data_IF_952148121094
#
_entry.id   IF_952148121094
#
_cell.length_a   1.000
_cell.length_b   1.000
_cell.length_c   1.000
_cell.angle_alpha   90.00
_cell.angle_beta   90.00
_cell.angle_gamma   90.00
#
_symmetry.space_group_name_H-M   'P 1'
#
loop_
_entity.id
_entity.type
_entity.pdbx_description
1 polymer ?
#
# COMPACT_ATOMS: atom_id res chain seq x y z
N UNK A 1 34.71 8.24 4.71
CA UNK A 1 33.23 7.85 5.73
C UNK A 1 34.21 7.00 6.61
N UNK A 2 33.90 7.61 7.90
CA UNK A 2 34.83 7.11 8.97
C UNK A 2 33.94 5.20 9.67
N UNK A 3 35.00 4.46 10.36
CA UNK A 3 34.19 3.27 9.92
C UNK A 3 33.31 3.68 11.21
N UNK A 4 33.27 4.47 12.08
CA UNK A 4 31.89 5.20 12.83
C UNK A 4 30.60 5.70 12.50
N UNK A 5 30.91 6.19 11.18
CA UNK A 5 30.17 6.64 10.10
C UNK A 5 29.37 5.35 9.86
N UNK A 6 29.74 3.99 9.19
CA UNK A 6 29.34 3.14 8.93
C UNK A 6 28.66 2.50 9.46
N UNK A 7 29.05 2.33 10.81
CA UNK A 7 28.38 1.57 11.71
C UNK A 7 28.11 1.78 12.86
N UNK A 8 26.78 2.67 12.71
CA UNK A 8 25.81 3.33 13.81
C UNK A 8 25.89 2.78 14.73
N UNK A 9 25.77 1.26 15.12
CA UNK A 9 25.05 0.87 16.30
C UNK A 9 25.95 0.01 16.97
N UNK A 10 27.41 0.51 16.86
CA UNK A 10 28.80 0.22 17.80
C UNK A 10 29.45 1.78 17.92
N UNK A 11 28.65 2.54 17.15
CA UNK A 11 29.50 4.39 17.23
C UNK A 11 28.58 4.37 18.99
N UNK A 12 29.07 5.94 18.98
CA UNK A 12 28.34 6.69 20.26
C UNK A 12 26.72 7.18 20.00
N UNK A 13 26.44 7.06 18.52
CA UNK A 13 24.75 7.27 18.00
C UNK A 13 24.15 5.85 18.36
N UNK A 14 23.89 4.57 18.09
CA UNK A 14 23.61 3.54 18.40
C UNK A 14 22.62 3.86 17.84
N UNK A 15 21.42 3.25 17.91
CA UNK A 15 19.84 3.27 17.21
C UNK A 15 18.78 3.99 17.72
N UNK A 16 18.53 4.84 17.33
CA UNK A 16 17.10 5.73 17.92
C UNK A 16 15.96 4.76 17.65
N UNK A 17 15.64 4.29 18.64
CA UNK A 17 14.61 3.14 19.52
C UNK A 17 13.00 3.91 19.44
N UNK A 18 13.59 5.29 19.43
CA UNK A 18 11.72 6.35 19.79
C UNK A 18 11.48 6.79 18.18
N UNK A 19 12.38 6.42 16.74
CA UNK A 19 12.07 6.88 15.36
C UNK A 19 11.03 6.15 15.31
N UNK A 20 9.95 6.95 14.37
CA UNK A 20 8.78 6.11 13.53
C UNK A 20 9.32 4.93 12.94
N UNK A 21 10.46 4.74 11.80
CA UNK A 21 10.47 3.49 11.37
C UNK A 21 11.07 2.68 12.41
N UNK A 22 11.51 2.63 13.49
CA UNK A 22 12.29 1.86 14.78
C UNK A 22 10.81 1.09 15.50
N UNK A 23 9.76 2.06 15.57
CA UNK A 23 8.46 1.86 15.86
C UNK A 23 7.70 1.03 15.02
N UNK A 24 7.37 1.84 13.63
CA UNK A 24 6.82 0.77 13.01
C UNK A 24 7.44 -1.12 12.61
N UNK A 25 8.94 -1.13 12.86
CA UNK A 25 9.63 -2.04 12.87
C UNK A 25 8.74 -3.27 13.84
N UNK A 26 8.88 -2.44 15.16
CA UNK A 26 8.37 -2.84 16.44
C UNK A 26 6.97 -3.38 16.30
N UNK A 27 6.05 -2.81 15.77
CA UNK A 27 5.22 -3.20 15.12
C UNK A 27 4.81 -4.61 14.35
N UNK A 28 5.59 -4.16 13.21
CA UNK A 28 5.95 -5.12 11.99
C UNK A 28 5.78 -6.49 12.84
N UNK A 29 7.19 -6.60 13.81
CA UNK A 29 7.17 -7.80 14.34
C UNK A 29 6.45 -8.77 14.96
N UNK A 30 5.34 -7.73 15.66
CA UNK A 30 4.54 -7.97 16.42
C UNK A 30 3.15 -8.45 15.79
N UNK A 31 2.54 -7.58 14.45
CA UNK A 31 1.28 -8.06 14.01
C UNK A 31 1.63 -8.56 12.72
N UNK A 32 2.59 -8.38 11.50
CA UNK A 32 3.02 -8.86 10.52
C UNK A 32 3.43 -10.28 10.32
N UNK A 33 3.38 -11.22 11.49
CA UNK A 33 4.14 -12.49 11.37
C UNK A 33 3.14 -13.25 11.37
N UNK A 34 1.91 -13.02 10.60
CA UNK A 34 1.18 -14.39 9.91
C UNK A 34 1.29 -15.00 8.82
N UNK A 35 0.97 -16.48 9.09
CA UNK A 35 1.78 -16.93 7.66
C UNK A 35 0.64 -17.30 6.67
N UNK A 36 0.53 -16.99 5.71
CA UNK A 36 -0.71 -16.97 4.62
C UNK A 36 -0.95 -18.80 4.81
N UNK A 37 -0.27 -19.58 4.92
CA UNK A 37 -0.76 -20.48 4.66
C UNK A 37 -1.17 -21.06 5.55
N UNK A 38 -1.28 -20.87 7.07
CA UNK A 38 -2.23 -21.24 8.17
C UNK A 38 -3.69 -20.17 8.21
N UNK A 39 -4.06 -19.39 6.90
CA UNK A 39 -5.54 -19.34 7.06
C UNK A 39 -6.57 -20.28 6.14
N UNK A 40 -7.59 -20.57 6.60
CA UNK A 40 -8.37 -21.50 6.58
C UNK A 40 -9.41 -21.22 5.04
N UNK A 41 -9.04 -22.11 3.84
CA UNK A 41 -10.23 -22.00 3.10
C UNK A 41 -11.39 -22.73 2.62
N UNK A 42 -11.60 -23.37 3.79
CA UNK A 42 -12.52 -24.64 3.86
C UNK A 42 -14.02 -24.23 3.42
N UNK A 43 -14.23 -22.86 3.99
CA UNK A 43 -15.72 -22.42 3.40
C UNK A 43 -15.75 -21.51 2.39
N UNK A 44 -14.92 -21.04 2.19
CA UNK A 44 -14.48 -20.10 0.90
C UNK A 44 -14.83 -20.97 -0.63
N UNK A 45 -14.95 -22.27 -0.82
CA UNK A 45 -14.78 -23.64 -1.91
C UNK A 45 -16.21 -23.10 -1.90
N UNK A 46 -16.51 -23.31 -1.34
CA UNK A 46 -18.43 -23.34 -0.88
C UNK A 46 -19.18 -21.93 -1.48
N UNK A 47 -18.60 -21.13 -0.84
CA UNK A 47 -19.45 -19.70 -1.46
C UNK A 47 -19.00 -19.73 -2.61
N UNK A 48 -17.73 -19.45 -3.18
CA UNK A 48 -17.77 -19.90 -4.57
C UNK A 48 -18.17 -20.53 -5.62
N UNK A 49 -18.42 -21.84 -5.20
CA UNK A 49 -19.23 -22.39 -6.32
C UNK A 49 -20.82 -21.92 -5.94
N UNK A 50 -20.86 -21.35 -5.21
CA UNK A 50 -22.93 -20.89 -5.26
C UNK A 50 -22.61 -19.68 -5.48
N UNK A 51 -21.65 -18.52 -5.69
CA UNK A 51 -21.78 -17.56 -6.29
C UNK A 51 -22.12 -17.51 -8.22
N UNK A 52 -22.94 -16.68 -8.73
CA UNK A 52 -22.72 -16.68 -10.21
C UNK A 52 -22.12 -16.36 -11.09
N UNK A 53 -21.81 -15.96 -12.16
CA UNK A 53 -21.12 -16.13 -13.24
C UNK A 53 -20.94 -14.54 -13.27
N UNK A 54 -21.31 -13.66 -12.64
CA UNK A 54 -20.96 -12.19 -12.92
C UNK A 54 -20.58 -11.92 -11.22
N UNK A 55 -20.78 -12.45 -10.38
CA UNK A 55 -19.90 -12.43 -8.73
C UNK A 55 -18.75 -12.72 -8.99
N UNK A 56 -18.80 -13.85 -10.03
CA UNK A 56 -17.38 -14.95 -9.67
C UNK A 56 -16.32 -13.82 -10.72
N UNK A 57 -17.05 -13.44 -11.87
CA UNK A 57 -16.25 -12.00 -12.88
C UNK A 57 -15.64 -11.05 -11.86
N UNK A 58 -16.43 -10.61 -10.80
CA UNK A 58 -16.24 -9.39 -10.16
C UNK A 58 -15.46 -9.57 -9.28
N UNK A 59 -14.93 -10.52 -8.45
CA UNK A 59 -13.96 -11.24 -7.20
C UNK A 59 -12.58 -11.48 -8.23
N UNK A 60 -12.63 -11.93 -9.63
CA UNK A 60 -11.22 -12.35 -10.17
C UNK A 60 -11.12 -11.34 -10.92
N UNK A 61 -12.00 -10.38 -11.14
CA UNK A 61 -11.05 -9.04 -11.88
C UNK A 61 -10.71 -8.39 -10.36
N UNK A 62 -11.27 -7.92 -9.77
CA UNK A 62 -10.82 -7.63 -8.38
C UNK A 62 -9.57 -8.19 -7.65
N UNK A 63 -8.97 -9.80 -8.05
CA UNK A 63 -8.09 -10.39 -7.54
C UNK A 63 -7.14 -10.37 -8.32
N UNK A 64 -7.47 -10.20 -9.64
CA UNK A 64 -6.42 -9.78 -10.72
C UNK A 64 -5.73 -8.43 -10.61
N UNK A 65 -5.97 -7.93 -9.81
CA UNK A 65 -5.44 -6.25 -9.97
C UNK A 65 -4.64 -6.54 -8.78
N UNK A 66 -5.28 -6.78 -7.39
CA UNK A 66 -4.22 -7.16 -6.55
C UNK A 66 -2.97 -7.84 -6.75
N UNK A 67 -3.38 -9.38 -7.26
CA UNK A 67 -2.19 -10.17 -7.05
C UNK A 67 -1.12 -9.40 -8.14
N UNK A 68 -1.45 -8.70 -9.54
CA UNK A 68 -0.61 -8.46 -9.82
C UNK A 68 -0.09 -6.86 -9.44
N UNK A 69 -1.20 -6.14 -8.67
CA UNK A 69 -0.92 -5.22 -7.84
C UNK A 69 0.91 -5.62 -6.70
N UNK A 70 0.65 -6.43 -6.05
CA UNK A 70 1.49 -7.26 -5.39
C UNK A 70 2.47 -7.58 -5.67
N UNK A 71 2.68 -7.89 -6.47
CA UNK A 71 3.87 -8.69 -7.27
C UNK A 71 4.48 -7.18 -8.13
N UNK A 72 3.82 -6.07 -8.36
CA UNK A 72 4.56 -5.04 -9.03
C UNK A 72 4.99 -4.23 -7.81
N UNK A 73 4.61 -3.93 -7.03
CA UNK A 73 5.40 -3.36 -5.51
C UNK A 73 6.39 -4.47 -4.96
N UNK A 74 6.20 -5.48 -4.68
CA UNK A 74 7.10 -6.21 -4.35
C UNK A 74 9.03 -6.30 -5.14
N UNK A 75 8.65 -6.17 -6.56
CA UNK A 75 9.82 -5.91 -7.28
C UNK A 75 10.23 -4.37 -7.58
N UNK A 76 9.59 -3.90 -7.29
CA UNK A 76 9.90 -2.68 -7.65
C UNK A 76 10.51 -1.77 -6.42
N UNK A 77 10.14 -2.24 -5.13
CA UNK A 77 11.03 -1.48 -3.88
C UNK A 77 12.07 -1.59 -3.45
N UNK A 78 12.76 -2.45 -3.63
CA UNK A 78 14.19 -2.62 -3.91
C UNK A 78 15.08 -1.07 -3.99
N UNK A 79 14.94 -0.51 -5.54
CA UNK A 79 16.11 0.96 -5.44
C UNK A 79 15.62 1.64 -4.45
N UNK A 80 14.44 1.84 -3.86
CA UNK A 80 14.13 2.83 -2.86
C UNK A 80 15.21 2.61 -1.62
N UNK A 81 14.68 0.99 -1.14
CA UNK A 81 15.63 0.51 -0.26
C UNK A 81 17.34 0.55 -0.13
N UNK A 82 17.75 0.48 -1.41
CA UNK A 82 19.06 1.16 -2.01
C UNK A 82 19.47 2.64 -1.06
N UNK A 83 18.62 3.04 -1.85
CA UNK A 83 19.09 4.58 -1.42
C UNK A 83 18.94 4.88 -0.33
N UNK A 84 17.97 4.59 0.45
CA UNK A 84 17.82 4.71 1.96
C UNK A 84 18.89 4.22 3.03
N UNK A 85 19.32 3.23 2.46
CA UNK A 85 20.62 2.36 2.77
C UNK A 85 21.73 2.82 2.64
N UNK A 86 21.87 3.83 1.50
CA UNK A 86 23.15 4.47 0.88
C UNK A 86 22.89 6.22 1.45
N UNK A 87 22.12 6.61 2.01
CA UNK A 87 22.08 7.70 3.10
C UNK A 87 22.52 7.25 4.64
N UNK A 88 22.38 6.01 5.31
CA UNK A 88 22.73 5.90 6.30
C UNK A 88 21.86 5.64 7.02
N UNK A 89 20.55 5.51 6.71
CA UNK A 89 19.10 5.62 7.56
C UNK A 89 18.99 4.48 8.13
N UNK A 90 19.84 3.55 8.97
CA UNK A 90 19.62 2.23 9.85
C UNK A 90 18.26 1.89 10.14
N UNK A 91 17.45 2.72 10.71
CA UNK A 91 16.95 2.57 11.41
C UNK A 91 15.01 2.18 10.05
N UNK A 92 15.48 3.32 9.59
CA UNK A 92 14.41 3.56 7.87
C UNK A 92 14.74 1.79 7.14
N UNK A 93 15.95 1.51 6.97
CA UNK A 93 16.43 0.41 6.28
C UNK A 93 16.27 -0.76 7.25
N UNK A 94 16.09 -1.12 8.41
CA UNK A 94 15.50 -2.14 8.88
C UNK A 94 13.89 -1.83 8.84
N UNK A 95 13.06 -1.03 8.85
CA UNK A 95 11.92 -1.13 8.98
C UNK A 95 11.72 -1.69 7.44
N UNK A 96 12.23 -1.59 6.55
CA UNK A 96 11.85 -1.64 5.16
C UNK A 96 11.97 -3.13 4.90
N UNK A 97 13.20 -3.80 5.64
CA UNK A 97 13.41 -5.24 5.60
C UNK A 97 12.39 -5.85 5.53
N UNK A 98 11.28 -5.13 6.83
CA UNK A 98 10.00 -6.01 7.05
C UNK A 98 8.59 -5.45 6.27
N UNK A 99 9.00 -4.80 5.63
CA UNK A 99 8.24 -3.83 4.70
C UNK A 99 8.06 -4.85 3.69
N UNK A 100 9.29 -5.28 2.56
CA UNK A 100 9.08 -6.33 1.73
C UNK A 100 8.87 -7.50 2.12
N UNK A 101 9.08 -8.14 3.16
CA UNK A 101 8.66 -9.48 3.69
C UNK A 101 7.17 -9.41 3.81
N UNK A 102 6.48 -8.21 3.91
CA UNK A 102 5.03 -8.26 3.92
C UNK A 102 4.58 -8.19 2.38
N UNK A 103 5.14 -7.38 1.56
CA UNK A 103 4.77 -7.57 0.83
C UNK A 103 4.36 -9.31 -0.31
N UNK A 104 6.09 -9.37 -0.29
CA UNK A 104 6.11 -10.89 -0.25
C UNK A 104 4.87 -12.17 -0.08
N UNK A 105 4.44 -11.84 1.42
CA UNK A 105 3.14 -12.89 2.38
C UNK A 105 1.55 -12.23 0.98
N UNK A 106 1.62 -11.37 0.53
CA UNK A 106 0.31 -10.95 0.47
C UNK A 106 0.40 -10.82 -0.92
N UNK A 107 1.57 -11.19 -1.90
CA UNK A 107 1.60 -11.95 -3.26
C UNK A 107 1.72 -13.56 -3.07
N UNK A 108 1.83 -13.89 -1.97
CA UNK A 108 1.42 -15.65 -1.49
C UNK A 108 0.21 -15.95 -1.17
N UNK A 109 -0.38 -14.97 -0.31
CA UNK A 109 -1.77 -14.73 0.05
C UNK A 109 -2.83 -15.26 -1.21
N UNK A 110 -2.93 -13.76 -1.97
CA UNK A 110 -3.56 -13.81 -3.33
C UNK A 110 -3.67 -15.04 -4.15
N UNK A 111 -1.89 -15.90 -4.55
CA UNK A 111 -2.07 -16.44 -5.26
C UNK A 111 -2.33 -17.73 -4.56
N UNK A 112 -2.33 -18.26 -3.35
CA UNK A 112 -2.78 -19.26 -2.78
C UNK A 112 -4.57 -19.34 -2.69
N UNK A 113 -4.90 -18.53 -2.55
CA UNK A 113 -6.64 -18.04 -2.89
C UNK A 113 -7.23 -18.59 -3.87
N UNK A 114 -6.20 -17.71 -5.19
CA UNK A 114 -6.62 -17.92 -6.40
C UNK A 114 -6.50 -19.52 -6.73
N UNK A 115 -5.51 -19.90 -6.66
CA UNK A 115 -5.02 -21.43 -6.92
C UNK A 115 -6.02 -22.63 -5.94
N UNK A 116 -6.54 -22.05 -4.90
CA UNK A 116 -7.56 -23.17 -4.24
C UNK A 116 -8.99 -23.42 -4.17
N UNK A 117 -9.22 -21.93 -4.08
CA UNK A 117 -10.61 -21.08 -4.16
C UNK A 117 -10.78 -21.36 -5.76
N UNK A 118 -10.47 -20.51 -6.73
CA UNK A 118 -11.26 -19.91 -7.68
C UNK A 118 -10.62 -20.83 -8.54
N UNK A 119 -9.22 -21.86 -8.39
CA UNK A 119 -9.07 -22.44 -9.19
C UNK A 119 -8.41 -21.89 -10.55
N UNK A 120 -8.04 -20.47 -10.07
CA UNK A 120 -7.70 -19.81 -11.40
C UNK A 120 -6.26 -20.31 -12.07
N UNK A 121 -5.98 -21.06 -12.74
CA UNK A 121 -4.67 -21.14 -13.60
C UNK A 121 -4.57 -20.64 -14.97
N UNK A 122 -5.67 -19.86 -15.77
CA UNK A 122 -5.59 -19.00 -16.76
C UNK A 122 -5.05 -17.82 -16.50
N UNK A 123 -4.97 -17.35 -17.76
CA UNK A 123 -4.29 -15.68 -17.86
C UNK A 123 -5.65 -14.64 -17.13
N UNK A 124 -5.01 -14.16 -16.44
CA UNK A 124 -5.81 -13.27 -15.90
C UNK A 124 -5.10 -11.98 -15.83
N UNK A 125 -4.09 -11.71 -16.69
CA UNK A 125 -3.91 -10.23 -17.53
C UNK A 125 -4.85 -9.49 -18.22
N UNK A 126 -5.80 -10.50 -19.01
CA UNK A 126 -7.44 -9.81 -19.66
C UNK A 126 -7.94 -9.08 -18.57
N UNK A 127 -7.65 -8.56 -17.64
CA UNK A 127 -8.41 -7.74 -16.24
C UNK A 127 -7.97 -6.75 -16.03
N UNK A 128 -6.63 -6.69 -16.73
CA UNK A 128 -5.30 -5.44 -16.28
C UNK A 128 -6.04 -4.14 -17.17
N UNK A 129 -6.94 -3.35 -16.95
CA UNK A 129 -7.35 -2.24 -17.62
C UNK A 129 -5.86 -1.33 -18.50
N UNK A 130 -6.33 -0.41 -19.27
CA UNK A 130 -5.18 0.67 -19.58
C UNK A 130 -4.76 1.46 -18.75
N UNK A 131 -5.84 2.03 -17.68
CA UNK A 131 -5.14 2.99 -16.76
C UNK A 131 -4.18 2.19 -15.67
N UNK A 132 -5.21 0.51 -15.39
CA UNK A 132 -3.41 -0.18 -14.63
C UNK A 132 -2.52 0.13 -14.69
N UNK A 133 -2.46 -0.78 -15.81
CA UNK A 133 -1.29 -0.98 -16.88
C UNK A 133 -0.40 0.40 -16.79
N UNK A 134 -1.13 1.51 -17.00
CA UNK A 134 -0.35 2.78 -17.27
C UNK A 134 0.52 2.89 -16.06
N UNK A 135 -0.37 2.84 -14.70
CA UNK A 135 0.03 3.02 -13.28
C UNK A 135 1.11 1.57 -13.11
N UNK A 136 0.93 0.96 -12.95
CA UNK A 136 1.98 -0.34 -12.57
C UNK A 136 2.97 -1.23 -13.63
N UNK A 137 2.73 -0.55 -15.26
CA UNK A 137 3.93 -1.19 -15.83
C UNK A 137 4.70 -0.10 -16.31
N UNK A 138 4.07 1.15 -16.16
CA UNK A 138 4.94 2.42 -17.10
C UNK A 138 5.44 3.38 -15.28
N UNK A 139 4.14 3.67 -14.65
CA UNK A 139 4.61 4.53 -13.93
C UNK A 139 5.29 4.09 -12.27
N UNK A 140 5.06 3.15 -11.66
CA UNK A 140 5.75 2.93 -10.79
C UNK A 140 7.13 2.13 -11.17
N UNK A 141 7.33 1.46 -11.95
CA UNK A 141 8.55 1.29 -12.54
C UNK A 141 9.30 1.79 -12.86
N UNK A 142 9.22 3.25 -13.70
CA UNK A 142 10.04 4.49 -14.26
C UNK A 142 9.88 5.12 -12.90
N UNK A 143 9.18 5.46 -11.97
CA UNK A 143 9.73 6.48 -10.78
C UNK A 143 10.85 5.45 -9.55
N UNK A 144 10.57 3.97 -9.64
CA UNK A 144 11.51 3.32 -8.48
C UNK A 144 12.38 3.13 -8.76
N UNK A 145 12.85 2.83 -10.54
CA UNK A 145 14.30 2.38 -10.94
C UNK A 145 14.82 3.12 -11.47
N UNK A 146 14.34 4.66 -11.47
CA UNK A 146 15.09 6.20 -11.49
C UNK A 146 15.95 5.94 -10.35
N UNK A 147 15.68 5.73 -9.61
CA UNK A 147 16.57 5.79 -8.03
C UNK A 147 17.63 4.79 -8.34
N UNK A 148 18.14 4.09 -9.42
CA UNK A 148 19.17 2.79 -9.62
C UNK A 148 20.52 4.10 -9.79
N UNK A 149 19.92 5.21 -10.40
CA UNK A 149 20.96 6.34 -10.69
C UNK A 149 20.64 8.25 -10.30
N UNK A 150 19.63 8.10 -9.66
CA UNK A 150 19.26 9.69 -9.62
C UNK A 150 18.99 9.28 -8.28
N UNK A 151 19.78 9.60 -7.30
CA UNK A 151 18.75 9.35 -5.75
C UNK A 151 18.71 11.12 -5.10
N UNK A 152 18.51 11.90 -6.31
CA UNK A 152 17.88 13.19 -5.87
C UNK A 152 16.81 13.03 -4.91
N UNK A 153 16.44 14.24 -3.52
CA UNK A 153 15.36 14.90 -2.82
C UNK A 153 14.16 14.48 -3.84
N UNK A 154 14.22 14.91 -5.20
CA UNK A 154 12.99 15.28 -5.87
C UNK A 154 12.60 13.49 -6.90
N UNK A 155 13.71 12.81 -6.88
CA UNK A 155 13.65 11.49 -7.58
C UNK A 155 12.93 10.62 -6.41
N UNK A 156 12.84 10.30 -4.94
CA UNK A 156 12.66 9.83 -3.80
C UNK A 156 10.93 10.34 -3.89
N UNK A 157 11.23 11.66 -3.70
CA UNK A 157 9.22 12.15 -3.57
C UNK A 157 8.76 11.54 -4.69
N UNK A 158 9.06 11.56 -6.14
CA UNK A 158 8.64 10.93 -7.21
C UNK A 158 7.88 9.73 -7.26
N UNK A 159 8.70 8.63 -6.68
CA UNK A 159 9.38 7.29 -6.19
C UNK A 159 7.78 7.16 -5.14
N UNK A 160 8.28 8.00 -3.78
CA UNK A 160 7.25 7.37 -2.85
C UNK A 160 5.95 8.14 -2.73
N UNK A 161 6.08 9.40 -3.69
CA UNK A 161 3.75 9.50 -3.73
C UNK A 161 3.65 8.27 -5.21
N UNK A 162 4.24 8.26 -5.94
CA UNK A 162 3.71 7.07 -7.17
C UNK A 162 3.22 5.30 -6.00
N UNK A 163 4.27 5.72 -5.18
CA UNK A 163 4.31 3.88 -4.50
C UNK A 163 3.25 4.21 -3.21
N UNK A 164 3.73 5.06 -2.26
CA UNK A 164 2.85 5.17 -1.13
C UNK A 164 1.93 5.80 -1.12
N UNK A 165 1.77 6.93 -1.61
CA UNK A 165 0.44 7.78 -1.87
C UNK A 165 -0.89 7.18 -3.11
N UNK A 166 -0.37 6.78 -3.91
CA UNK A 166 -1.53 6.27 -5.21
C UNK A 166 -1.76 5.07 -5.17
N UNK A 167 -0.32 4.50 -5.47
CA UNK A 167 -0.72 2.62 -4.48
C UNK A 167 -0.96 2.69 -3.86
N UNK A 168 -0.71 2.48 -2.58
CA UNK A 168 -1.60 1.58 -1.33
C UNK A 168 -2.14 2.87 -0.87
N UNK A 169 -2.12 4.38 -0.75
CA UNK A 169 -3.18 5.07 -0.15
C UNK A 169 -3.70 5.20 -0.38
N UNK A 170 -4.13 5.18 -2.03
CA UNK A 170 -5.56 5.85 -2.42
C UNK A 170 -6.22 4.14 -3.22
N UNK A 171 -5.59 3.31 -3.85
CA UNK A 171 -6.18 2.30 -4.84
C UNK A 171 -5.92 1.17 -4.14
N UNK A 172 -4.88 0.63 -3.25
CA UNK A 172 -5.30 -0.63 -2.37
C UNK A 172 -6.17 -0.10 -1.37
N UNK A 173 -5.95 0.86 -0.08
CA UNK A 173 -7.40 1.14 0.06
C UNK A 173 -8.49 0.97 -0.23
N UNK A 174 -8.75 1.68 -0.84
CA UNK A 174 -10.16 1.42 -2.25
C UNK A 174 -10.41 0.21 -2.52
N UNK A 175 -9.78 -0.78 -2.57
CA UNK A 175 -10.15 -1.70 -3.21
C UNK A 175 -10.07 -3.26 -1.40
N UNK A 176 -9.04 -2.81 -0.73
CA UNK A 176 -9.61 -3.56 0.76
C UNK A 176 -10.96 -2.84 1.02
N UNK A 177 -11.32 -1.70 0.84
CA UNK A 177 -12.75 -1.28 1.51
C UNK A 177 -14.02 -1.85 0.42
N UNK A 178 -13.62 -1.89 -1.26
CA UNK A 178 -14.94 -3.34 -1.76
C UNK A 178 -14.82 -4.41 -1.28
N UNK A 179 -13.70 -5.38 -0.87
CA UNK A 179 -13.67 -6.70 -0.69
C UNK A 179 -14.72 -6.81 0.98
N UNK A 180 -14.44 -5.64 1.50
CA UNK A 180 -15.22 -5.19 2.75
C UNK A 180 -16.97 -5.61 2.61
N UNK A 181 -16.69 -4.26 1.82
CA UNK A 181 -18.46 -3.69 1.27
C UNK A 181 -19.49 -5.03 0.78
N UNK A 182 -18.46 -6.03 -0.17
CA UNK A 182 -18.88 -7.22 -1.09
C UNK A 182 -19.06 -8.17 -0.23
N UNK A 183 -18.25 -8.39 0.80
CA UNK A 183 -18.29 -9.90 1.01
C UNK A 183 -18.63 -9.88 3.07
N UNK A 184 -17.98 -8.65 3.79
CA UNK A 184 -18.28 -9.18 5.22
C UNK A 184 -19.98 -8.73 5.47
N UNK A 185 -20.86 -8.01 4.53
CA UNK A 185 -22.21 -7.69 4.37
C UNK A 185 -23.02 -9.00 4.32
N UNK A 186 -22.46 -10.12 3.74
CA UNK A 186 -22.87 -11.18 3.05
C UNK A 186 -22.55 -12.10 3.75
N UNK A 187 -21.78 -12.18 4.84
CA UNK A 187 -20.89 -13.29 5.27
C UNK A 187 -20.25 -14.43 4.38
N UNK A 188 -19.82 -13.72 3.76
CA UNK A 188 -19.28 -14.89 2.25
C UNK A 188 -17.46 -14.74 2.33
N UNK A 189 -17.00 -16.00 1.64
CA UNK A 189 -16.08 -16.37 1.84
C UNK A 189 -14.90 -15.38 2.94
N UNK A 190 -14.97 -16.45 4.30
CA UNK A 190 -14.57 -15.75 5.42
C UNK A 190 -13.04 -16.10 5.36
N UNK A 191 -12.28 -16.83 4.84
CA UNK A 191 -10.84 -16.96 4.58
C UNK A 191 -10.41 -15.91 4.30
N UNK A 192 -11.10 -15.65 2.57
CA UNK A 192 -10.31 -14.38 1.65
C UNK A 192 -10.13 -12.94 3.11
N UNK A 193 -11.70 -12.46 3.34
CA UNK A 193 -11.60 -11.44 4.17
C UNK A 193 -10.63 -11.98 5.39
N UNK A 194 -10.64 -12.87 6.41
CA UNK A 194 -9.41 -12.95 7.38
C UNK A 194 -7.76 -12.34 6.62
N UNK A 195 -7.51 -12.89 5.59
CA UNK A 195 -6.36 -12.57 4.80
C UNK A 195 -6.39 -11.02 4.60
N UNK A 196 -6.88 -10.60 3.55
CA UNK A 196 -7.68 -8.84 3.53
C UNK A 196 -7.32 -7.96 4.78
N UNK A 197 -8.20 -9.05 6.27
CA UNK A 197 -7.72 -7.91 7.40
C UNK A 197 -6.12 -7.82 7.79
N UNK A 198 -5.73 -8.64 7.61
CA UNK A 198 -3.85 -9.06 7.72
C UNK A 198 -3.02 -8.31 6.85
N UNK A 199 -3.20 -8.46 5.36
CA UNK A 199 -2.76 -7.39 4.96
C UNK A 199 -3.27 -5.98 5.34
N UNK A 200 -4.14 -5.48 5.14
CA UNK A 200 -5.12 -3.50 5.39
C UNK A 200 -4.28 -3.46 6.71
N UNK A 201 -3.88 -4.05 7.63
CA UNK A 201 -3.08 -3.96 8.94
C UNK A 201 -1.53 -4.19 8.58
N UNK A 202 -1.11 -4.47 7.92
CA UNK A 202 0.27 -4.31 7.26
C UNK A 202 0.38 -3.11 6.61
N UNK A 203 -0.41 -3.01 5.40
CA UNK A 203 -0.25 -1.49 4.79
C UNK A 203 -0.44 -0.72 5.31
N UNK A 204 -1.11 -0.26 6.64
CA UNK A 204 -1.24 0.78 7.62
C UNK A 204 -0.17 1.33 7.90
N UNK A 205 1.09 0.34 8.39
CA UNK A 205 2.17 0.62 8.97
C UNK A 205 3.09 1.11 7.09
N UNK A 206 2.87 0.93 5.95
CA UNK A 206 3.34 0.70 4.88
C UNK A 206 3.19 2.57 4.51
N UNK A 207 1.92 2.70 4.55
CA UNK A 207 1.19 4.67 4.44
C UNK A 207 1.81 4.65 5.24
N UNK A 208 1.95 4.95 6.59
CA UNK A 208 2.65 5.59 7.66
C UNK A 208 3.68 5.93 7.63
N UNK A 209 4.81 5.11 7.11
CA UNK A 209 6.32 4.97 6.80
C UNK A 209 6.33 5.90 5.72
N UNK A 210 5.53 5.81 4.07
CA UNK A 210 5.32 6.16 3.12
C UNK A 210 5.13 8.07 3.20
N UNK A 211 4.27 8.30 4.74
CA UNK A 211 4.03 9.92 5.03
C UNK A 211 5.09 10.41 5.38
N UNK A 212 5.76 9.34 6.39
CA UNK A 212 7.17 9.62 7.37
C UNK A 212 7.88 10.00 5.85
N UNK A 213 8.08 9.37 5.37
CA UNK A 213 9.11 9.50 4.55
C UNK A 213 9.11 10.67 3.35
N UNK A 214 7.90 11.04 2.88
CA UNK A 214 7.95 12.07 2.19
C UNK A 214 7.84 13.42 2.78
N UNK A 215 7.01 13.58 4.20
CA UNK A 215 7.39 14.99 4.64
C UNK A 215 8.76 14.81 5.32
N UNK A 216 9.68 14.10 5.48
CA UNK A 216 11.08 14.56 5.64
C UNK A 216 11.55 14.89 4.29
N UNK A 217 11.08 14.48 3.30
CA UNK A 217 11.95 14.33 1.86
C UNK A 217 11.18 16.04 1.44
N UNK A 218 10.01 16.37 1.52
CA UNK A 218 9.66 17.49 1.25
C UNK A 218 9.93 18.55 2.15
N UNK A 219 10.25 18.61 3.13
CA UNK A 219 10.71 19.86 3.98
C UNK A 219 12.82 19.57 4.08
N UNK A 220 13.33 18.65 3.49
CA UNK A 220 14.38 18.87 3.23
C UNK A 220 14.98 19.67 1.61
N UNK A 221 13.97 19.60 0.69
CA UNK A 221 13.81 20.67 -0.50
C UNK A 221 13.06 21.65 -0.64
N UNK A 222 13.96 22.55 -0.91
CA UNK A 222 13.18 23.78 -1.38
C UNK A 222 11.89 23.96 -2.08
N UNK A 223 12.20 22.68 -3.21
CA UNK A 223 10.58 22.52 -4.20
C UNK A 223 10.05 21.16 -3.96
N UNK A 224 10.63 20.31 -2.73
CA UNK A 224 9.64 19.23 -2.84
C UNK A 224 8.67 19.21 -1.91
N UNK A 225 7.64 20.72 -1.78
CA UNK A 225 6.02 20.22 -1.57
C UNK A 225 5.55 20.41 -2.94
N UNK A 226 6.15 21.44 -4.11
CA UNK A 226 5.52 21.75 -5.34
C UNK A 226 6.22 20.06 -6.29
N UNK A 227 7.17 19.51 -6.70
CA UNK A 227 7.15 17.84 -6.82
C UNK A 227 6.21 16.66 -6.07
N UNK A 228 5.98 17.02 -5.19
CA UNK A 228 5.23 15.98 -4.34
C UNK A 228 3.52 16.68 -4.45
N UNK A 229 3.66 17.93 -4.59
CA UNK A 229 1.69 18.08 -5.11
C UNK A 229 1.35 17.92 -6.62
N UNK A 230 2.69 18.14 -7.80
CA UNK A 230 2.61 17.82 -8.98
C UNK A 230 2.35 16.67 -9.36
N UNK A 231 3.48 15.64 -8.89
CA UNK A 231 3.05 14.16 -8.90
C UNK A 231 1.77 13.53 -8.00
N UNK A 232 1.29 14.07 -7.09
CA UNK A 232 -0.06 14.01 -6.68
C UNK A 232 -1.29 13.90 -8.14
N UNK A 233 -1.04 15.28 -8.04
CA UNK A 233 -1.87 15.52 -9.25
C UNK A 233 -1.73 15.02 -10.83
N UNK A 234 -1.03 14.37 -11.30
CA UNK A 234 -0.07 13.38 -12.33
C UNK A 234 -0.71 12.06 -12.92
N UNK A 235 -0.64 11.83 -11.28
CA UNK A 235 -1.22 10.19 -11.38
C UNK A 235 -2.74 10.44 -10.28
N UNK A 236 -3.32 11.06 -10.48
CA UNK A 236 -4.52 11.43 -9.63
C UNK A 236 -5.62 10.63 -11.35
N UNK A 237 -5.94 11.45 -12.11
CA UNK A 237 -6.48 11.20 -13.57
C UNK A 237 -6.35 9.20 -13.53
N UNK A 238 -5.33 9.06 -13.59
CA UNK A 238 -4.80 7.43 -13.64
C UNK A 238 -5.37 6.22 -12.75
N UNK A 239 -5.24 6.87 -11.57
CA UNK A 239 -5.95 6.22 -10.49
C UNK A 239 -7.67 5.98 -10.35
N UNK A 240 -8.14 7.20 -10.96
CA UNK A 240 -10.04 7.02 -11.09
C UNK A 240 -9.82 6.53 -12.28
N UNK A 241 -9.09 6.45 -13.02
CA UNK A 241 -9.41 5.63 -14.54
C UNK A 241 -9.15 3.71 -14.04
N UNK A 242 -8.51 3.89 -13.01
CA UNK A 242 -8.49 2.36 -12.87
C UNK A 242 -9.83 1.94 -12.30
N UNK A 243 -10.40 2.77 -11.32
CA UNK A 243 -11.48 2.46 -10.49
C UNK A 243 -12.70 2.68 -11.72
N UNK A 244 -13.10 3.25 -12.91
CA UNK A 244 -13.77 3.40 -13.48
C UNK A 244 -14.01 2.80 -14.90
N UNK A 245 -12.62 2.63 -15.25
CA UNK A 245 -12.49 1.33 -15.89
C UNK A 245 -12.56 -0.15 -15.50
N UNK A 246 -12.32 -0.09 -14.36
CA UNK A 246 -13.14 -1.81 -13.52
C UNK A 246 -14.49 -1.53 -13.62
N UNK A 247 -15.00 -0.77 -13.80
CA UNK A 247 -16.69 -0.86 -13.83
C UNK A 247 -17.23 -0.38 -15.56
N UNK A 248 -16.62 0.35 -16.34
CA UNK A 248 -17.21 1.16 -17.33
C UNK A 248 -17.62 -0.53 -18.38
N UNK A 249 -19.01 -0.50 -19.22
CA UNK A 249 -19.24 -1.90 -19.52
C UNK A 249 -19.26 -3.06 -19.20
N UNK A 250 -18.41 -3.65 -18.20
CA UNK A 250 -18.96 -4.45 -16.92
C UNK A 250 -19.55 -4.83 -16.28
N UNK A 251 -20.65 -4.06 -15.42
CA UNK A 251 -21.00 -4.04 -14.44
C UNK A 251 -22.12 -3.01 -14.58
N UNK A 252 -23.14 -2.92 -13.82
CA UNK A 252 -24.32 -1.78 -13.48
C UNK A 252 -23.96 -0.67 -12.32
N UNK A 253 -23.77 0.55 -13.42
CA UNK A 253 -22.90 1.50 -11.96
C UNK A 253 -23.48 1.83 -10.78
N UNK A 254 -25.32 1.38 -10.65
CA UNK A 254 -25.69 1.98 -9.63
C UNK A 254 -25.91 0.58 -9.16
N UNK A 255 -26.45 -0.68 -9.84
CA UNK A 255 -26.45 -1.93 -8.84
C UNK A 255 -25.68 -3.40 -9.35
N UNK A 256 -24.25 -3.37 -9.21
CA UNK A 256 -23.11 -3.96 -9.44
C UNK A 256 -23.41 -5.29 -8.75
N UNK A 257 -22.37 -6.25 -9.07
CA UNK A 257 -22.48 -7.31 -8.08
C UNK A 257 -22.16 -7.13 -6.15
N UNK A 258 -22.19 -7.97 -5.20
CA UNK A 258 -22.58 -8.02 -4.05
C UNK A 258 -23.37 -6.19 -3.67
N UNK A 259 -24.73 -5.68 -4.61
CA UNK A 259 -24.92 -4.25 -4.33
C UNK A 259 -23.85 -2.87 -4.42
N UNK A 260 -22.80 -3.54 -4.99
CA UNK A 260 -21.80 -2.04 -5.01
C UNK A 260 -21.95 -1.31 -6.08
N UNK A 261 -21.60 -0.07 -5.92
CA UNK A 261 -21.56 1.20 -6.55
C UNK A 261 -20.39 1.44 -7.13
N UNK A 262 -20.22 2.10 -8.08
CA UNK A 262 -19.24 2.58 -8.93
C UNK A 262 -18.96 3.96 -7.88
N UNK A 263 -19.97 4.74 -7.88
CA UNK A 263 -19.70 6.01 -6.96
C UNK A 263 -19.32 5.92 -5.51
N UNK A 264 -19.15 4.87 -4.64
CA UNK A 264 -18.67 4.71 -3.79
C UNK A 264 -17.35 4.66 -4.19
N UNK A 265 -16.85 3.91 -5.02
CA UNK A 265 -15.48 3.67 -4.87
C UNK A 265 -14.83 5.04 -4.78
N UNK A 266 -15.16 5.48 -5.94
CA UNK A 266 -14.71 6.87 -6.31
C UNK A 266 -14.52 8.05 -5.07
N UNK A 267 -15.87 8.06 -4.62
CA UNK A 267 -15.45 8.80 -3.52
C UNK A 267 -14.85 8.38 -2.46
N UNK A 268 -14.58 7.13 -2.06
CA UNK A 268 -13.99 6.38 -1.08
C UNK A 268 -12.44 6.86 -1.46
N UNK A 269 -11.89 6.80 -2.77
CA UNK A 269 -10.47 6.92 -3.62
C UNK A 269 -10.27 8.51 -2.98
N UNK A 270 -11.71 9.62 -3.18
CA UNK A 270 -11.19 10.98 -3.32
C UNK A 270 -10.84 10.98 -1.58
N UNK A 271 -11.63 10.67 -0.98
CA UNK A 271 -11.39 10.56 1.14
C UNK A 271 -9.94 10.40 0.92
N UNK A 272 -9.71 9.37 1.05
CA UNK A 272 -8.20 8.85 1.16
C UNK A 272 -7.34 9.53 0.30
N UNK A 273 -7.64 9.95 -0.73
CA UNK A 273 -6.39 11.02 -1.55
C UNK A 273 -6.41 12.76 -1.44
N UNK A 274 -7.65 13.27 -0.08
CA UNK A 274 -7.66 14.36 0.61
C UNK A 274 -6.72 14.01 2.16
N UNK A 275 -7.57 12.82 2.33
CA UNK A 275 -6.72 12.43 3.91
C UNK A 275 -5.18 12.70 3.58
N UNK A 276 -4.66 12.06 2.69
CA UNK A 276 -3.45 12.14 2.62
C UNK A 276 -2.35 13.34 2.48
N UNK A 277 -3.24 14.31 1.54
CA UNK A 277 -2.62 15.50 1.40
C UNK A 277 -3.06 16.55 2.60
N UNK A 278 -3.65 16.23 3.51
CA UNK A 278 -4.18 16.83 4.93
C UNK A 278 -2.73 16.78 5.16
N UNK A 279 -2.59 15.40 5.49
CA UNK A 279 -1.53 15.00 6.51
C UNK A 279 -0.26 15.87 5.97
N UNK A 280 0.53 15.39 4.74
CA UNK A 280 1.42 16.29 4.24
C UNK A 280 1.60 17.97 4.50
N UNK A 281 0.68 18.32 4.02
CA UNK A 281 -0.02 19.89 4.58
C UNK A 281 0.38 20.27 6.06
N UNK A 282 -0.13 19.63 6.66
CA UNK A 282 -0.22 19.57 8.27
C UNK A 282 1.15 20.19 8.86
N UNK A 283 1.99 19.10 7.91
CA UNK A 283 3.39 19.12 8.60
C UNK A 283 4.48 19.76 7.54
N UNK A 284 4.09 20.36 6.75
CA UNK A 284 4.88 21.40 6.06
C UNK A 284 5.26 22.00 6.95
N UNK A 285 6.73 22.38 6.78
CA UNK A 285 7.62 23.49 7.47
C UNK A 285 8.26 23.01 8.53
N UNK A 286 7.98 21.96 9.09
CA UNK A 286 8.25 21.21 10.39
C UNK A 286 9.47 20.48 10.24
N UNK A 287 10.61 20.83 11.64
CA UNK A 287 11.38 19.57 11.57
C UNK A 287 11.31 18.47 12.14
N UNK A 288 12.05 17.59 11.86
CA UNK A 288 12.15 16.19 11.50
C UNK A 288 11.45 15.56 12.89
N UNK A 289 11.79 16.04 13.80
CA UNK A 289 11.65 16.20 15.21
C UNK A 289 10.03 15.84 15.67
N UNK A 290 9.65 16.85 15.22
CA UNK A 290 8.26 17.77 15.34
C UNK A 290 7.57 16.80 13.95
N UNK A 291 7.84 16.30 13.34
CA UNK A 291 7.21 15.32 12.31
C UNK A 291 7.04 13.78 13.40
N UNK A 292 8.04 13.61 13.31
CA UNK A 292 8.15 12.48 14.45
C UNK A 292 7.21 12.30 15.46
N UNK A 293 7.19 13.60 16.44
CA UNK A 293 6.75 13.67 17.83
C UNK A 293 4.73 13.77 17.40
N UNK A 294 5.06 14.20 15.99
CA UNK A 294 3.26 14.25 15.65
C UNK A 294 2.67 13.22 15.09
N UNK A 295 3.86 12.07 14.00
CA UNK A 295 3.09 10.61 14.10
C UNK A 295 3.21 9.74 14.73
N UNK A 296 4.38 10.33 16.22
CA UNK A 296 4.16 9.06 17.37
C UNK A 296 2.81 9.31 17.72
N UNK A 297 2.01 11.06 17.92
CA UNK A 297 1.15 11.11 18.29
C UNK A 297 -0.06 10.08 18.05
N UNK A 298 -0.05 10.41 16.66
CA UNK A 298 -1.17 9.77 15.63
C UNK A 298 -1.40 8.30 16.02
N UNK A 299 0.29 7.67 15.76
CA UNK A 299 0.32 6.13 16.36
C UNK A 299 -0.73 5.80 17.57
N UNK A 300 0.11 6.74 19.05
CA UNK A 300 -0.91 5.86 20.08
C UNK A 300 -2.03 6.86 20.43
N UNK A 301 -2.82 7.41 19.28
CA UNK A 301 -4.47 7.84 19.25
C UNK A 301 -4.74 6.16 18.76
N UNK A 302 -4.29 5.70 17.30
CA UNK A 302 -4.55 5.21 17.13
C UNK A 302 -4.99 3.44 17.71
N UNK A 303 -3.83 3.48 18.11
CA UNK A 303 -3.74 2.56 19.62
C UNK A 303 -4.90 2.33 20.53
N UNK A 304 -5.20 3.45 21.25
CA UNK A 304 -6.53 3.90 22.06
C UNK A 304 -7.94 3.27 21.22
N UNK A 305 -7.96 3.85 19.66
CA UNK A 305 -9.23 3.43 19.27
C UNK A 305 -9.11 1.76 18.49
N UNK A 306 -8.01 1.09 18.58
CA UNK A 306 -8.35 -0.08 18.61
C UNK A 306 -8.33 -0.83 19.92
N UNK A 307 -8.16 -0.50 21.02
CA UNK A 307 -8.37 -1.08 21.69
C UNK A 307 -9.96 -1.02 22.99
N UNK A 308 -10.26 0.30 22.47
CA UNK A 308 -11.51 0.61 22.81
C UNK A 308 -12.69 0.20 22.84
N UNK A 309 -12.55 -0.89 21.00
CA UNK A 309 -13.44 -1.69 20.75
C UNK A 309 -13.49 -3.49 20.66
#
# INVERSE_FOLDING_TARGET
>A
MTTADRYATISGRGLDWDSIPMRLFQKAKKLGTWDPQAIDFSRDGADWAAFDDVERDFLLRTLALFQAGEEGVTLDLLPLIMVIAGEGRIEEEIFLTSFLWEEAKHVEFFRRWLDKVALARGDLERYLTPSYRHLFTVELPTALNALKTDHSIEAQIRASVTYNMIIEGVLAETGYHGFRQSLESNGKLPGLLDGIRLIARDESRHIRYGVFLINRLINASPNGWDVMNQRMNELLGPAIGVISEFWNGNYDDENGPFGQRMETYVEYAGVQFDKRMKVLERDRGKSIEEIEKAAVTDLAQEERELTSV
#
